data_IF_623214027681
#
_entry.id   IF_623214027681
#
_cell.length_a   1.000
_cell.length_b   1.000
_cell.length_c   1.000
_cell.angle_alpha   90.00
_cell.angle_beta   90.00
_cell.angle_gamma   90.00
#
_symmetry.space_group_name_H-M   'P 1'
#
loop_
_entity.id
_entity.type
_entity.pdbx_description
1 polymer ?
#
# COMPACT_ATOMS: atom_id res chain seq x y z
N UNK A 1 -11.99 10.97 2.34
CA UNK A 1 -11.15 9.69 1.89
C UNK A 1 -9.65 9.89 1.90
N UNK A 2 -8.35 9.66 2.10
CA UNK A 2 -7.34 10.14 1.60
C UNK A 2 -6.93 9.90 0.03
N UNK A 3 -6.43 11.25 -0.07
CA UNK A 3 -6.60 11.09 -2.08
C UNK A 3 -5.41 10.12 -2.79
N UNK A 4 -4.61 9.54 -1.37
CA UNK A 4 -3.89 8.61 -2.07
C UNK A 4 -4.04 7.14 -1.81
N UNK A 5 -5.04 6.88 -0.93
CA UNK A 5 -6.08 5.80 -0.68
C UNK A 5 -6.72 5.56 -1.78
N UNK A 6 -7.57 6.70 -2.38
CA UNK A 6 -8.00 6.19 -3.42
C UNK A 6 -8.00 6.33 -4.54
N UNK A 7 -6.04 6.93 -5.20
CA UNK A 7 -5.53 6.21 -6.11
C UNK A 7 -5.11 4.68 -6.48
N UNK A 8 -4.86 4.26 -4.86
CA UNK A 8 -4.86 2.78 -4.59
C UNK A 8 -5.92 2.05 -5.26
N UNK A 9 -7.08 2.62 -4.53
CA UNK A 9 -8.52 1.78 -4.92
C UNK A 9 -8.84 1.77 -6.70
N UNK A 10 -8.30 2.96 -7.21
CA UNK A 10 -8.56 2.83 -8.35
C UNK A 10 -7.17 2.03 -9.42
N UNK A 11 -6.08 2.21 -9.03
CA UNK A 11 -5.45 1.60 -9.13
C UNK A 11 -5.23 0.07 -9.50
N UNK A 12 -5.80 -0.55 -8.58
CA UNK A 12 -6.45 -2.02 -7.69
C UNK A 12 -7.31 -2.38 -9.00
N UNK A 13 -8.47 -1.62 -9.01
CA UNK A 13 -9.49 -1.64 -9.93
C UNK A 13 -8.77 -2.24 -11.35
N UNK A 14 -8.45 -1.13 -11.55
CA UNK A 14 -7.68 -1.34 -13.30
C UNK A 14 -7.22 -2.53 -13.51
N UNK A 15 -6.08 -3.08 -12.17
CA UNK A 15 -5.02 -3.84 -12.39
C UNK A 15 -5.69 -5.19 -12.34
N UNK A 16 -7.17 -5.41 -12.27
CA UNK A 16 -7.39 -6.41 -11.81
C UNK A 16 -7.13 -7.38 -10.23
N UNK A 17 -6.88 -6.42 -9.54
CA UNK A 17 -6.50 -6.63 -7.96
C UNK A 17 -7.56 -6.92 -7.02
N UNK A 18 -8.44 -7.72 -6.56
CA UNK A 18 -9.48 -8.09 -5.53
C UNK A 18 -9.19 -7.33 -4.15
N UNK A 19 -10.26 -5.86 -4.30
CA UNK A 19 -10.19 -5.32 -2.98
C UNK A 19 -10.88 -5.97 -1.79
N UNK A 20 -10.26 -5.88 -0.73
CA UNK A 20 -11.24 -6.49 0.45
C UNK A 20 -11.43 -5.08 1.35
N UNK A 21 -12.70 -4.49 1.57
CA UNK A 21 -12.74 -3.40 2.45
C UNK A 21 -13.23 -3.52 3.74
N UNK A 22 -12.61 -4.61 4.49
CA UNK A 22 -12.99 -4.94 5.89
C UNK A 22 -11.40 -4.57 6.72
N UNK A 23 -11.49 -4.62 8.09
CA UNK A 23 -10.08 -4.75 8.77
C UNK A 23 -9.14 -5.83 8.88
N UNK A 24 -7.95 -6.45 7.92
CA UNK A 24 -7.37 -7.25 8.21
C UNK A 24 -7.01 -7.76 9.41
N UNK A 25 -7.04 -9.29 9.26
CA UNK A 25 -6.81 -9.66 10.59
C UNK A 25 -5.36 -10.55 10.91
N UNK A 26 -4.80 -10.03 12.29
CA UNK A 26 -2.84 -10.07 12.03
C UNK A 26 -3.06 -11.32 12.69
N UNK A 27 -4.20 -12.34 13.18
CA UNK A 27 -3.86 -13.59 12.90
C UNK A 27 -3.43 -14.54 11.83
N UNK A 28 -3.97 -13.92 10.67
CA UNK A 28 -3.09 -14.35 9.54
C UNK A 28 -1.93 -13.59 8.74
N UNK A 29 -0.97 -12.71 9.85
CA UNK A 29 0.05 -11.81 9.19
C UNK A 29 0.92 -12.65 8.94
N UNK A 30 0.97 -13.82 9.01
CA UNK A 30 2.22 -15.00 8.46
C UNK A 30 1.92 -15.25 6.89
N UNK A 31 0.61 -15.41 6.75
CA UNK A 31 0.14 -15.41 5.28
C UNK A 31 0.00 -14.13 4.01
N UNK A 32 0.76 -13.21 4.50
CA UNK A 32 0.60 -12.18 3.85
C UNK A 32 1.82 -11.76 2.83
N UNK A 33 1.44 -11.74 1.65
CA UNK A 33 2.63 -11.32 1.10
C UNK A 33 3.86 -10.05 0.76
N UNK A 34 2.94 -9.30 1.67
CA UNK A 34 3.55 -7.98 1.72
C UNK A 34 2.45 -6.78 2.13
N UNK A 35 2.97 -5.61 2.58
CA UNK A 35 1.93 -4.39 3.68
C UNK A 35 2.64 -3.24 3.09
N UNK A 36 1.74 -2.16 2.98
CA UNK A 36 2.60 -0.74 2.79
C UNK A 36 1.66 0.09 3.76
N UNK A 37 1.96 1.37 4.00
CA UNK A 37 1.49 2.57 4.48
C UNK A 37 1.47 3.65 3.63
N UNK A 38 -0.13 4.07 3.38
CA UNK A 38 -0.35 4.95 2.23
C UNK A 38 -0.40 6.68 3.01
N UNK A 39 0.67 7.35 2.84
CA UNK A 39 -0.02 8.73 2.78
C UNK A 39 0.90 10.12 1.59
N UNK A 40 -0.05 11.17 2.30
CA UNK A 40 -0.19 12.21 1.25
C UNK A 40 2.01 12.20 1.04
N UNK A 41 2.52 12.39 2.08
CA UNK A 41 3.67 12.63 2.06
C UNK A 41 4.79 11.64 1.31
N UNK A 42 4.61 10.21 1.71
CA UNK A 42 5.25 8.91 1.27
C UNK A 42 4.51 8.36 0.27
N UNK A 43 3.15 8.83 -0.79
CA UNK A 43 2.50 7.59 -1.75
C UNK A 43 2.35 6.84 -0.89
N UNK A 44 3.08 5.41 -1.38
CA UNK A 44 2.52 4.17 -0.65
C UNK A 44 4.47 3.93 0.05
N UNK A 45 4.49 3.57 1.47
CA UNK A 45 5.80 3.20 1.68
C UNK A 45 5.39 1.69 2.59
N UNK A 46 6.30 0.82 1.59
CA UNK A 46 6.38 -0.57 1.67
C UNK A 46 6.93 -0.52 3.62
N UNK A 47 6.38 -1.39 3.80
CA UNK A 47 6.93 -2.37 4.93
C UNK A 47 7.90 -3.03 4.86
N UNK A 48 8.66 -3.15 5.94
CA UNK A 48 9.95 -4.25 5.62
C UNK A 48 9.48 -5.63 6.98
N UNK A 49 8.92 -5.06 7.85
CA UNK A 49 8.59 -5.76 9.38
C UNK A 49 7.41 -5.62 9.69
N UNK A 50 6.24 -6.66 10.30
CA UNK A 50 4.92 -6.12 11.00
C UNK A 50 5.03 -7.43 12.42
N UNK A 51 4.81 -6.82 13.53
CA UNK A 51 4.48 -7.78 14.36
C UNK A 51 3.26 -7.76 15.47
N UNK A 52 2.41 -8.78 15.41
CA UNK A 52 1.61 -8.91 16.32
C UNK A 52 1.96 -9.61 17.81
N UNK A 53 2.47 -8.71 18.82
CA UNK A 53 2.63 -9.48 20.21
C UNK A 53 1.44 -9.62 20.63
N UNK A 54 0.47 -9.22 21.01
CA UNK A 54 -0.57 -9.76 21.30
C UNK A 54 -1.05 -11.16 21.11
N UNK A 55 -0.64 -11.84 19.76
CA UNK A 55 -0.93 -13.02 19.71
C UNK A 55 -0.45 -14.02 20.37
N UNK A 56 -1.26 -15.35 20.39
CA UNK A 56 -0.81 -16.49 20.79
C UNK A 56 -0.56 -17.65 20.03
N UNK A 57 0.64 -18.05 19.68
CA UNK A 57 2.20 -17.43 19.89
C UNK A 57 1.94 -15.86 19.29
N UNK A 58 3.21 -15.19 19.48
CA UNK A 58 3.50 -14.00 18.94
C UNK A 58 3.95 -14.52 17.37
N UNK A 59 3.50 -12.91 16.37
CA UNK A 59 3.93 -13.65 15.07
C UNK A 59 4.72 -12.04 14.83
N UNK A 60 5.81 -12.85 14.05
CA UNK A 60 6.60 -11.30 13.25
C UNK A 60 6.32 -11.94 11.94
N UNK A 61 5.97 -10.88 11.09
CA UNK A 61 6.50 -11.44 9.61
C UNK A 61 7.67 -10.03 9.23
N UNK A 62 8.77 -10.20 8.23
CA UNK A 62 9.47 -9.86 7.62
C UNK A 62 8.85 -10.26 6.16
N UNK A 63 8.74 -8.89 5.49
CA UNK A 63 8.13 -9.03 4.30
C UNK A 63 9.72 -8.61 3.21
N UNK A 64 9.83 -9.88 2.69
CA UNK A 64 11.08 -9.89 1.39
C UNK A 64 10.29 -9.17 0.85
N UNK A 65 11.24 -8.36 -0.34
CA UNK A 65 11.13 -7.65 -1.34
C UNK A 65 9.33 -7.91 -2.76
N UNK A 66 8.07 -7.85 -2.02
CA UNK A 66 7.18 -8.31 -2.74
C UNK A 66 6.84 -7.51 -3.90
N UNK A 67 6.54 -8.37 -5.35
CA UNK A 67 6.61 -7.76 -6.07
C UNK A 67 5.40 -7.09 -6.38
N UNK A 68 3.95 -7.83 -5.32
CA UNK A 68 2.85 -7.04 -5.48
C UNK A 68 2.94 -5.38 -4.88
N UNK A 69 3.34 -5.71 -4.07
CA UNK A 69 3.96 -4.16 -3.30
C UNK A 69 4.21 -2.92 -4.17
N UNK A 70 5.36 -3.71 -4.90
CA UNK A 70 6.47 -2.51 -5.59
C UNK A 70 5.72 -2.43 -7.02
N UNK A 71 5.06 -3.41 -7.33
CA UNK A 71 4.20 -3.28 -8.98
C UNK A 71 2.70 -1.80 -8.49
N UNK A 72 1.96 -1.96 -7.14
CA UNK A 72 1.41 -1.13 -6.71
C UNK A 72 1.99 0.21 -6.25
N UNK A 73 3.23 0.24 -6.19
CA UNK A 73 3.99 1.47 -5.95
C UNK A 73 4.10 2.32 -6.80
N UNK A 74 4.58 1.76 -7.85
CA UNK A 74 5.26 2.06 -9.56
C UNK A 74 4.19 2.71 -9.90
N UNK A 75 2.60 2.07 -10.10
CA UNK A 75 1.23 2.17 -10.44
C UNK A 75 0.58 3.43 -10.31
N UNK A 76 0.80 3.42 -8.31
CA UNK A 76 0.03 4.77 -7.97
C UNK A 76 1.10 5.95 -8.16
N UNK A 77 2.17 5.41 -8.26
CA UNK A 77 3.27 7.09 -8.45
C UNK A 77 2.93 7.36 -9.98
N UNK A 78 2.69 6.65 -11.05
CA UNK A 78 2.06 6.91 -12.41
C UNK A 78 0.74 7.41 -12.12
N UNK A 79 -0.41 6.67 -11.90
CA UNK A 79 -1.43 7.67 -11.55
C UNK A 79 -1.78 8.86 -10.56
N UNK A 80 -1.21 9.16 -9.51
CA UNK A 80 -0.86 10.18 -8.83
C UNK A 80 -0.46 11.54 -9.65
N UNK A 81 0.89 11.05 -10.75
CA UNK A 81 1.00 12.31 -11.67
C UNK A 81 -0.29 12.47 -12.80
N UNK A 82 -0.56 11.38 -13.28
CA UNK A 82 -1.44 11.85 -14.25
C UNK A 82 -2.48 12.76 -13.93
N UNK A 83 -3.01 12.81 -12.48
CA UNK A 83 -4.00 13.63 -11.87
C UNK A 83 -3.63 14.80 -11.76
N UNK A 84 -2.34 15.05 -11.35
CA UNK A 84 -1.85 16.08 -10.69
C UNK A 84 -1.48 17.60 -11.88
N UNK A 85 -1.96 18.71 -11.37
CA UNK A 85 -1.47 19.53 -11.96
C UNK A 85 -0.08 20.29 -11.75
N UNK A 86 0.33 20.06 -13.46
CA UNK A 86 1.71 21.11 -13.96
C UNK A 86 2.15 21.96 -12.42
N UNK A 87 3.22 22.13 -12.19
CA UNK A 87 4.39 22.73 -11.19
C UNK A 87 4.46 23.91 -11.83
N UNK A 88 3.53 24.83 -11.57
CA UNK A 88 3.74 26.17 -11.88
C UNK A 88 5.25 27.11 -11.62
N UNK A 89 6.33 27.14 -12.31
CA UNK A 89 7.49 27.23 -12.26
C UNK A 89 7.08 28.78 -12.29
N UNK A 90 7.07 29.46 -11.03
CA UNK A 90 7.23 30.94 -10.42
C UNK A 90 7.51 31.83 -11.14
N UNK A 91 7.86 32.63 -11.80
CA UNK A 91 8.53 33.44 -12.42
C UNK A 91 9.15 34.75 -11.40
#
# INVERSE_FOLDING_TARGET
MGSVREAVLRVAEREGIPVVLEAPTLRELDTWEGAFVSSTSRLLLPVDEASAPELEPPVVKKFEKSEVVRRLVDAVMKEVAACSEPAVEGK
#
